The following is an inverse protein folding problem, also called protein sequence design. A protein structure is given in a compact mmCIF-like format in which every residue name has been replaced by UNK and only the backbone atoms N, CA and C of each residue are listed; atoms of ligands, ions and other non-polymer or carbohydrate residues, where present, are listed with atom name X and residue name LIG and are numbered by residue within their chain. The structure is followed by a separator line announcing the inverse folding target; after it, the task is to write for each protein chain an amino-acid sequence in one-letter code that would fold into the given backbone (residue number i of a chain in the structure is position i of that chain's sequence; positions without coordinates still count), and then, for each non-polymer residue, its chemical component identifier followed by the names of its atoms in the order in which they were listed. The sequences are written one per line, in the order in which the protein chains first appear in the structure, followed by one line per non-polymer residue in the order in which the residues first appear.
data_IF_291037046708
#
_entry.id   IF_291037046708
#
_cell.length_a   1.000
_cell.length_b   1.000
_cell.length_c   1.000
_cell.angle_alpha   90.00
_cell.angle_beta   90.00
_cell.angle_gamma   90.00
#
_symmetry.space_group_name_H-M   'P 1'
#
loop_
_entity.id
_entity.type
_entity.pdbx_description
1 polymer ?
#
# COMPACT_ATOMS: atom_id res chain seq x y z
N UNK A 1 -5.33 9.96 27.75
CA UNK A 1 -5.08 8.74 26.80
C UNK A 1 -3.94 9.02 25.99
N UNK A 2 -3.13 8.36 24.90
CA UNK A 2 -2.19 8.11 24.02
C UNK A 2 -2.21 8.54 23.03
N UNK A 3 -1.18 8.84 22.63
CA UNK A 3 -1.40 8.93 20.68
C UNK A 3 -0.64 7.85 20.18
N UNK A 4 -1.51 7.39 19.36
CA UNK A 4 -1.57 6.48 18.46
C UNK A 4 -0.39 6.73 17.46
N UNK A 5 1.15 5.83 17.04
CA UNK A 5 2.08 5.58 16.73
C UNK A 5 2.12 5.77 14.88
N UNK A 6 2.44 6.65 14.38
CA UNK A 6 2.31 6.74 13.11
C UNK A 6 3.55 5.58 12.52
N UNK A 7 3.61 4.73 11.48
CA UNK A 7 4.36 3.74 11.51
C UNK A 7 4.86 3.83 10.15
N UNK A 8 6.25 4.48 9.70
CA UNK A 8 7.01 4.52 8.65
C UNK A 8 6.77 3.43 7.40
N UNK A 9 6.47 3.34 6.23
CA UNK A 9 6.43 2.66 5.27
C UNK A 9 8.21 2.20 5.07
N UNK A 10 8.11 0.23 5.55
CA UNK A 10 9.63 0.29 4.74
C UNK A 10 10.22 0.33 3.73
N UNK A 11 11.65 0.63 3.38
CA UNK A 11 11.94 0.64 2.00
C UNK A 11 11.84 -0.50 0.85
N UNK A 12 12.55 -0.40 0.08
CA UNK A 12 12.09 -1.39 -0.70
C UNK A 12 13.43 -2.25 -0.90
N UNK A 13 13.09 -3.50 -0.50
CA UNK A 13 13.72 -4.60 -0.14
C UNK A 13 13.80 -5.24 1.16
N UNK A 14 13.36 -4.81 2.11
CA UNK A 14 13.29 -4.65 4.00
C UNK A 14 12.75 -6.02 4.07
N UNK A 15 13.10 -6.63 4.73
CA UNK A 15 13.26 -7.57 5.76
C UNK A 15 12.42 -7.43 6.53
N UNK A 16 12.64 -6.07 6.90
CA UNK A 16 12.21 -5.66 8.80
C UNK A 16 10.65 -4.97 8.15
N UNK A 17 9.58 -5.44 8.34
CA UNK A 17 8.31 -5.09 8.49
C UNK A 17 7.31 -5.10 10.00
N UNK A 18 6.97 -3.90 10.31
CA UNK A 18 6.03 -4.06 11.32
C UNK A 18 4.93 -5.58 11.78
N UNK A 19 5.47 -5.89 13.15
CA UNK A 19 4.10 -6.81 13.42
C UNK A 19 2.68 -6.25 13.32
N UNK A 20 2.10 -7.25 13.08
CA UNK A 20 0.27 -7.25 13.01
C UNK A 20 -0.02 -6.20 14.69
N UNK A 21 0.53 -6.68 15.67
CA UNK A 21 0.42 -6.16 16.91
C UNK A 21 0.68 -4.31 16.76
N UNK A 22 1.81 -4.16 16.09
CA UNK A 22 1.51 -2.91 16.20
C UNK A 22 0.93 -1.35 15.34
N UNK A 23 -0.01 -2.40 14.58
CA UNK A 23 -1.13 -1.80 13.57
C UNK A 23 -2.25 -1.65 14.36
N UNK A 24 -2.87 -0.69 13.98
CA UNK A 24 -4.45 -0.99 14.75
C UNK A 24 -5.08 -1.26 13.34
N UNK A 25 -5.16 -2.33 13.26
CA UNK A 25 -5.68 -3.00 12.03
C UNK A 25 -7.32 -3.73 12.66
N UNK A 26 -7.95 -4.19 11.69
CA UNK A 26 -9.34 -5.19 12.41
C UNK A 26 -8.76 -6.46 11.71
N UNK A 27 -9.44 -8.02 13.04
CA UNK A 27 -9.03 -8.81 12.62
C UNK A 27 -8.56 -9.70 11.54
N UNK A 28 -9.70 -9.26 10.76
CA UNK A 28 -9.26 -9.84 8.97
C UNK A 28 -8.15 -9.30 8.53
N UNK A 29 -8.47 -7.55 8.74
CA UNK A 29 -7.06 -7.16 8.02
C UNK A 29 -5.76 -7.74 8.98
N UNK A 30 -5.48 -7.83 10.51
CA UNK A 30 -4.48 -8.61 10.31
C UNK A 30 -4.07 -10.02 9.83
N UNK A 31 -5.21 -10.93 10.01
CA UNK A 31 -4.76 -12.24 9.00
C UNK A 31 -4.56 -12.45 7.59
N UNK A 32 -5.36 -10.85 7.16
CA UNK A 32 -4.12 -10.46 5.86
C UNK A 32 -2.91 -10.00 5.31
N UNK A 33 -2.83 -9.28 6.47
CA UNK A 33 -1.18 -8.79 7.07
C UNK A 33 -0.19 -9.56 7.27
N UNK A 34 -0.39 -10.73 8.06
CA UNK A 34 0.29 -11.49 8.53
C UNK A 34 -0.04 -12.75 7.76
N UNK A 35 -0.56 -13.25 6.80
CA UNK A 35 -0.22 -14.33 5.56
C UNK A 35 0.36 -13.40 4.67
N UNK A 36 0.21 -12.23 4.20
CA UNK A 36 1.16 -11.26 3.15
C UNK A 36 2.93 -11.47 3.59
N UNK A 37 2.47 -10.47 4.80
CA UNK A 37 4.01 -10.78 5.46
C UNK A 37 5.17 -12.19 5.28
N UNK A 38 3.93 -13.65 6.20
CA UNK A 38 5.07 -14.36 5.81
C UNK A 38 5.47 -15.08 4.54
N UNK A 39 4.59 -14.52 3.42
CA UNK A 39 4.70 -15.08 1.98
C UNK A 39 5.80 -13.98 1.62
N UNK A 40 5.76 -12.81 2.00
CA UNK A 40 6.93 -11.96 1.86
C UNK A 40 8.47 -12.48 2.13
N UNK A 41 8.26 -12.81 3.29
CA UNK A 41 9.49 -13.33 3.89
C UNK A 41 9.66 -14.32 3.44
N UNK A 42 9.24 -15.47 3.40
CA UNK A 42 9.48 -16.86 2.88
C UNK A 42 9.89 -16.57 0.94
N UNK A 43 9.66 -15.62 0.07
CA UNK A 43 9.63 -15.26 -1.35
C UNK A 43 11.62 -14.69 -0.98
N UNK A 44 11.56 -14.23 -0.25
CA UNK A 44 12.95 -13.45 0.12
C UNK A 44 13.77 -14.40 0.18
N UNK A 45 13.22 -15.05 1.33
CA UNK A 45 14.76 -16.37 1.63
C UNK A 45 15.15 -17.48 1.08
N UNK A 46 13.68 -17.55 0.23
CA UNK A 46 14.18 -19.12 -0.41
C UNK A 46 14.43 -18.88 -1.86
N UNK A 47 15.04 -17.68 -2.47
CA UNK A 47 15.76 -17.71 -4.12
C UNK A 47 16.41 -18.23 -4.27
N UNK A 48 16.33 -19.39 -4.84
CA UNK A 48 16.91 -20.81 -5.55
C UNK A 48 17.92 -21.62 -4.35
N UNK A 49 17.33 -22.86 -4.69
CA UNK A 49 17.89 -23.91 -4.31
C UNK A 49 17.63 -25.29 -4.88
N UNK A 50 18.99 -25.69 -5.86
CA UNK A 50 18.89 -26.11 -6.90
C UNK A 50 19.85 -27.61 -7.56
N UNK A 51 19.33 -28.92 -7.48
CA UNK A 51 19.32 -30.23 -8.50
C UNK A 51 18.44 -30.03 -9.51
N UNK A 52 18.76 -30.47 -10.90
CA UNK A 52 19.91 -31.06 -11.96
C UNK A 52 19.77 -30.45 -12.92
N UNK A 53 20.69 -30.84 -13.62
CA UNK A 53 20.64 -31.30 -15.70
C UNK A 53 19.37 -31.42 -16.31
N UNK A 54 19.63 -30.65 -17.32
CA UNK A 54 18.56 -30.82 -18.36
C UNK A 54 17.53 -29.62 -19.28
N UNK A 55 17.80 -28.57 -18.22
CA UNK A 55 17.15 -27.41 -18.58
C UNK A 55 17.56 -26.04 -17.99
N UNK A 56 17.00 -25.09 -18.95
CA UNK A 56 17.92 -23.84 -18.64
C UNK A 56 17.11 -23.07 -17.25
N UNK A 57 17.39 -23.54 -15.90
CA UNK A 57 17.01 -23.46 -14.88
C UNK A 57 16.80 -22.35 -14.23
N UNK A 58 18.23 -21.50 -14.94
CA UNK A 58 18.45 -20.27 -14.30
C UNK A 58 17.27 -19.03 -14.37
N UNK A 59 15.87 -19.44 -14.81
CA UNK A 59 15.12 -18.64 -14.87
C UNK A 59 13.93 -19.30 -13.56
N UNK A 60 13.76 -20.48 -13.34
CA UNK A 60 13.11 -20.69 -12.31
C UNK A 60 13.62 -21.18 -10.60
N UNK A 61 12.68 -21.02 -10.06
CA UNK A 61 13.04 -21.09 -8.55
C UNK A 61 11.75 -22.14 -7.76
N UNK A 62 12.62 -23.08 -7.06
CA UNK A 62 11.72 -24.08 -6.57
C UNK A 62 11.09 -23.48 -5.31
N UNK A 63 9.55 -24.34 -5.09
CA UNK A 63 8.84 -23.48 -4.26
C UNK A 63 9.35 -24.27 -2.87
N UNK A 64 9.01 -23.52 -1.72
CA UNK A 64 9.45 -24.18 -0.23
C UNK A 64 8.98 -25.58 -0.06
N UNK A 65 9.67 -26.80 0.53
CA UNK A 65 8.45 -27.91 0.85
C UNK A 65 7.73 -28.27 -0.17
N UNK A 66 7.84 -28.19 -1.52
CA UNK A 66 6.91 -28.55 -2.94
C UNK A 66 7.89 -28.95 -4.20
N UNK A 67 7.32 -29.87 -4.92
CA UNK A 67 7.68 -30.61 -6.00
C UNK A 67 7.19 -29.21 -6.99
N UNK A 68 6.53 -28.06 -6.91
CA UNK A 68 6.38 -26.77 -8.00
C UNK A 68 7.37 -25.78 -8.23
N UNK A 69 7.47 -25.50 -9.20
CA UNK A 69 8.42 -24.36 -10.12
C UNK A 69 7.70 -23.51 -9.93
N UNK A 70 8.51 -22.09 -9.90
CA UNK A 70 7.66 -20.79 -10.04
C UNK A 70 9.09 -19.87 -11.36
N UNK A 71 8.55 -19.05 -12.00
CA UNK A 71 9.49 -18.15 -12.94
C UNK A 71 10.45 -17.25 -11.63
N UNK A 72 11.50 -16.67 -11.67
CA UNK A 72 12.08 -15.21 -11.04
C UNK A 72 11.18 -14.29 -11.10
N UNK A 73 10.35 -14.03 -12.55
CA UNK A 73 9.07 -12.77 -12.51
C UNK A 73 8.29 -12.89 -11.76
N UNK A 74 7.40 -14.65 -11.59
CA UNK A 74 6.21 -14.92 -10.86
C UNK A 74 6.30 -14.73 -9.56
N UNK A 75 7.74 -15.13 -8.66
CA UNK A 75 8.12 -14.43 -7.82
C UNK A 75 8.11 -13.19 -6.85
N UNK A 76 8.94 -12.84 -8.57
CA UNK A 76 8.79 -10.69 -8.01
C UNK A 76 7.65 -10.58 -7.85
N UNK A 77 6.63 -10.82 -9.15
CA UNK A 77 5.06 -9.96 -9.59
C UNK A 77 4.25 -10.41 -7.59
N UNK A 78 4.60 -11.72 -7.33
CA UNK A 78 4.05 -12.19 -6.00
C UNK A 78 4.65 -10.80 -5.11
N UNK A 79 6.44 -11.28 -4.83
CA UNK A 79 6.62 -10.48 -3.47
C UNK A 79 6.07 -8.77 -3.76
N UNK A 80 6.09 -8.23 -4.77
CA UNK A 80 5.69 -6.68 -5.03
C UNK A 80 4.19 -6.49 -5.02
N UNK A 81 3.24 -7.83 -5.23
CA UNK A 81 1.56 -7.72 -4.67
C UNK A 81 1.66 -7.82 -3.58
N UNK A 82 2.44 -8.93 -2.73
CA UNK A 82 2.61 -9.00 -1.15
C UNK A 82 2.75 -7.42 -0.29
N UNK A 83 4.09 -6.77 -1.05
CA UNK A 83 4.56 -5.43 -0.82
C UNK A 83 3.42 -4.54 -0.57
N UNK A 84 2.73 -4.41 -1.46
CA UNK A 84 1.70 -3.16 -2.11
C UNK A 84 0.44 -3.62 -0.87
N UNK A 85 -0.02 -4.79 -0.76
CA UNK A 85 -0.85 -5.10 0.16
C UNK A 85 -0.48 -4.76 1.52
N UNK A 86 1.04 -4.82 1.95
CA UNK A 86 1.28 -4.55 3.44
C UNK A 86 1.34 -2.77 2.97
N UNK A 87 2.01 -2.26 2.31
CA UNK A 87 1.57 -0.70 2.07
C UNK A 87 0.61 -0.60 2.59
N UNK A 88 -0.83 -0.58 1.62
CA UNK A 88 -2.15 -0.36 2.09
C UNK A 88 -2.66 -0.81 3.48
N UNK A 89 -2.33 -1.89 4.12
CA UNK A 89 -3.12 -1.68 5.71
C UNK A 89 -2.03 -1.18 6.45
N UNK A 90 -0.82 -0.85 5.94
CA UNK A 90 0.00 0.99 6.96
C UNK A 90 -0.32 1.77 6.72
N UNK A 91 -0.60 2.25 5.92
CA UNK A 91 -1.31 3.59 4.94
C UNK A 91 -2.81 3.47 6.02
N UNK A 92 -3.76 2.32 6.26
CA UNK A 92 -5.14 2.45 6.99
C UNK A 92 -4.74 2.26 8.29
N UNK A 93 -3.71 2.17 8.68
CA UNK A 93 -3.17 2.12 10.17
C UNK A 93 -2.84 3.71 10.41
N UNK A 94 -2.19 4.35 9.74
CA UNK A 94 -1.42 5.77 9.53
C UNK A 94 -2.97 6.81 9.52
N UNK A 95 -3.88 6.17 8.69
CA UNK A 95 -5.33 6.93 8.57
C UNK A 95 -6.33 7.02 9.98
N UNK A 96 -6.04 5.72 10.94
CA UNK A 96 -6.85 5.97 11.84
C UNK A 96 -6.19 6.97 12.80
N UNK A 97 -4.95 6.05 12.77
CA UNK A 97 -3.82 7.07 13.96
C UNK A 97 -4.13 8.80 13.90
N UNK A 98 -3.88 9.00 12.80
CA UNK A 98 -4.18 10.66 12.36
C UNK A 98 -5.60 10.91 13.29
N UNK A 99 -6.69 10.28 12.55
CA UNK A 99 -7.69 10.48 13.21
C UNK A 99 -8.29 10.74 14.64
N UNK A 100 -7.89 9.54 15.25
CA UNK A 100 -7.67 9.36 16.77
C UNK A 100 -6.91 10.43 17.75
N UNK A 101 -5.49 10.47 16.47
CA UNK A 101 -4.59 11.52 17.53
C UNK A 101 -5.54 12.83 17.46
N UNK A 102 -6.06 13.75 16.49
CA UNK A 102 -7.24 14.44 16.46
C UNK A 102 -8.10 14.78 17.04
N UNK A 103 -8.37 13.61 17.25
CA UNK A 103 -10.10 12.90 18.59
C UNK A 103 -9.10 13.44 19.96
N UNK A 104 -8.35 12.89 20.31
CA UNK A 104 -7.32 13.57 21.57
C UNK A 104 -6.94 14.64 21.74
N UNK A 105 -6.32 15.50 20.77
CA UNK A 105 -6.10 16.89 20.39
C UNK A 105 -7.42 17.62 20.92
N UNK A 106 -8.51 17.83 19.99
CA UNK A 106 -9.56 18.05 20.37
C UNK A 106 -10.50 17.97 22.21
N UNK A 107 -10.37 16.86 22.45
CA UNK A 107 -10.68 16.41 23.48
C UNK A 107 -9.85 16.81 24.37
N UNK A 108 -8.78 17.26 24.44
CA UNK A 108 -7.77 18.17 25.07
C UNK A 108 -8.09 19.57 25.49
N UNK A 109 -8.17 20.51 23.86
CA UNK A 109 -8.49 21.48 24.14
C UNK A 109 -9.99 22.23 24.61
N UNK A 110 -10.89 20.82 24.38
CA UNK A 110 -12.25 21.41 25.34
C UNK A 110 -12.25 21.73 26.83
N UNK A 111 -11.27 20.65 27.78
CA UNK A 111 -11.06 20.76 28.97
C UNK A 111 -10.60 21.46 30.04
N UNK A 112 -9.39 22.16 29.27
CA UNK A 112 -8.29 22.84 29.72
C UNK A 112 -9.31 24.71 29.42
N UNK A 113 -10.68 24.75 29.54
CA UNK A 113 -11.59 25.87 28.53
C UNK A 113 -11.57 26.73 29.90
N UNK A 114 -11.21 27.70 30.25
CA UNK A 114 -11.41 29.09 31.78
C UNK A 114 -9.96 29.98 31.47
N UNK A 115 -10.80 31.28 31.00
CA UNK A 115 -10.49 33.08 30.76
C UNK A 115 -9.55 33.00 30.40
N UNK A 116 -8.60 32.87 29.09
CA UNK A 116 -9.36 34.70 28.67
C UNK A 116 -8.69 34.80 27.46
N UNK A 117 -9.24 36.17 27.22
CA UNK A 117 -9.00 36.84 25.38
C UNK A 117 -7.85 37.45 24.85
N UNK A 118 -6.94 36.77 24.04
CA UNK A 118 -6.67 37.90 23.28
C UNK A 118 -6.30 37.12 21.90
N UNK A 119 -6.25 38.16 20.92
CA UNK A 119 -6.90 37.56 19.62
C UNK A 119 -5.50 37.96 18.77
N UNK A 120 -4.64 36.75 18.28
CA UNK A 120 -3.80 36.32 17.76
C UNK A 120 -4.45 35.13 16.39
N UNK A 121 -4.27 35.69 15.59
CA UNK A 121 -5.36 35.04 13.89
C UNK A 121 -4.66 34.30 13.20
N UNK A 122 -4.83 32.99 13.53
CA UNK A 122 -3.74 32.00 12.58
C UNK A 122 -3.88 32.05 11.55
N UNK A 123 -1.91 32.27 11.14
CA UNK A 123 -1.78 32.56 9.64
C UNK A 123 -1.91 30.71 8.99
N UNK A 124 -1.33 30.05 9.80
CA UNK A 124 -1.03 28.64 9.83
C UNK A 124 -2.43 27.69 9.08
N UNK A 125 -2.98 28.30 9.55
CA UNK A 125 -4.57 26.83 9.19
C UNK A 125 -4.97 27.69 8.20
N UNK A 126 -5.16 28.91 7.42
CA UNK A 126 -5.09 28.88 6.42
C UNK A 126 -4.19 28.40 5.30
N UNK A 127 -2.86 28.02 5.52
CA UNK A 127 -1.96 26.84 4.84
C UNK A 127 -2.57 26.27 4.49
N UNK A 128 -2.70 25.06 5.31
CA UNK A 128 -3.05 23.90 5.98
C UNK A 128 -4.47 23.83 4.76
N UNK A 129 -5.43 24.48 4.85
CA UNK A 129 -6.65 24.20 3.95
C UNK A 129 -6.15 24.49 2.65
N UNK A 130 -5.33 25.60 2.57
CA UNK A 130 -5.03 25.74 0.81
C UNK A 130 -4.31 24.40 0.25
N UNK A 131 -3.32 23.69 0.98
CA UNK A 131 -2.27 22.30 0.69
C UNK A 131 -3.34 21.31 0.66
N UNK A 132 -4.44 21.51 1.28
CA UNK A 132 -5.28 20.20 1.26
C UNK A 132 -6.11 20.33 0.54
N UNK A 133 -6.80 21.21 0.16
CA UNK A 133 -7.96 21.81 -1.39
C UNK A 133 -6.91 21.39 -2.60
N UNK A 134 -5.44 21.64 -2.71
CA UNK A 134 -4.69 21.57 -4.19
C UNK A 134 -4.24 20.01 -4.06
N UNK A 135 -3.72 19.20 -3.04
CA UNK A 135 -3.89 17.85 -2.61
C UNK A 135 -5.55 17.10 -3.45
N UNK A 136 -6.40 17.60 -3.06
CA UNK A 136 -7.52 17.23 -3.61
C UNK A 136 -7.42 17.14 -5.11
N UNK A 137 -7.44 18.35 -5.29
CA UNK A 137 -7.24 19.00 -6.92
C UNK A 137 -6.25 18.13 -7.94
N UNK A 138 -4.99 17.70 -6.86
CA UNK A 138 -4.27 16.83 -7.44
C UNK A 138 -4.52 15.33 -7.49
N UNK A 139 -5.39 14.78 -6.75
CA UNK A 139 -5.78 13.13 -6.77
C UNK A 139 -6.59 13.21 -7.73
N UNK A 140 -8.18 14.44 -7.98
CA UNK A 140 -9.03 14.50 -9.16
C UNK A 140 -8.59 14.47 -9.86
N UNK A 141 -7.26 14.98 -10.32
CA UNK A 141 -6.38 15.05 -11.73
C UNK A 141 -6.34 13.94 -11.98
N UNK A 142 -5.32 12.95 -11.44
CA UNK A 142 -4.73 11.47 -11.42
C UNK A 142 -5.79 10.90 -11.70
N UNK A 143 -6.66 10.91 -10.66
CA UNK A 143 -7.87 10.01 -11.02
C UNK A 143 -8.68 9.66 -12.57
N UNK A 144 -8.47 11.24 -13.16
CA UNK A 144 -9.21 11.27 -14.47
C UNK A 144 -8.05 10.79 -15.21
N UNK A 145 -6.84 11.56 -15.14
CA UNK A 145 -5.96 10.95 -16.36
C UNK A 145 -6.05 8.96 -16.28
N UNK A 146 -6.08 8.62 -15.07
CA UNK A 146 -6.08 6.81 -15.12
C UNK A 146 -7.78 6.36 -15.87
N UNK A 147 -8.52 7.13 -15.62
CA UNK A 147 -10.07 6.52 -16.32
C UNK A 147 -9.41 7.01 -17.59
N UNK A 148 -9.17 7.53 -18.26
CA UNK A 148 -8.65 8.28 -19.72
C UNK A 148 -8.16 7.20 -20.04
N UNK A 149 -6.98 7.05 -19.58
CA UNK A 149 -6.22 6.03 -20.33
C UNK A 149 -7.10 4.55 -20.13
N UNK A 150 -7.59 4.52 -18.88
CA UNK A 150 -8.01 2.90 -18.79
C UNK A 150 -9.01 2.85 -19.96
N UNK A 151 -10.01 3.88 -20.42
CA UNK A 151 -10.73 3.84 -21.58
C UNK A 151 -10.09 3.88 -22.79
N UNK A 152 -8.84 4.88 -23.05
CA UNK A 152 -8.54 4.17 -23.86
C UNK A 152 -7.51 3.12 -24.60
N UNK A 153 -7.24 2.19 -23.49
CA UNK A 153 -6.63 0.60 -23.57
C UNK A 153 -7.91 0.29 -23.89
N UNK A 154 -9.17 -0.03 -23.49
CA UNK A 154 -10.48 -0.69 -23.72
C UNK A 154 -10.90 -0.35 -25.27
N UNK A 155 -10.80 0.75 -25.86
CA UNK A 155 -11.44 0.86 -27.22
C UNK A 155 -9.91 0.03 -28.00
N UNK A 156 -8.87 0.54 -27.76
CA UNK A 156 -7.82 -0.07 -28.39
C UNK A 156 -7.81 -1.84 -28.35
N UNK A 157 -8.29 -2.38 -27.29
CA UNK A 157 -8.35 -3.47 -27.48
C UNK A 157 -9.78 -3.93 -28.01
N UNK A 158 -10.73 -3.14 -27.78
CA UNK A 158 -11.79 -3.58 -29.17
C UNK A 158 -11.85 -3.57 -30.25
N UNK A 159 -10.78 -2.55 -31.09
CA UNK A 159 -10.84 -2.04 -32.38
C UNK A 159 -9.70 -2.74 -32.66
N UNK A 160 -8.38 -3.76 -32.01
CA UNK A 160 -7.75 -4.69 -32.66
C UNK A 160 -8.80 -6.03 -32.41
N UNK A 161 -9.73 -6.48 -31.67
CA UNK A 161 -10.21 -7.62 -31.88
C UNK A 161 -11.17 -7.53 -33.28
N UNK A 162 -11.77 -6.54 -33.52
CA UNK A 162 -12.87 -6.47 -35.03
C UNK A 162 -11.98 -6.30 -35.89
N UNK A 163 -10.95 -5.78 -36.27
CA UNK A 163 -9.68 -6.08 -37.04
C UNK A 163 -8.92 -7.64 -37.26
N UNK A 164 -9.29 -8.34 -36.50
CA UNK A 164 -9.09 -9.66 -36.20
C UNK A 164 -10.00 -10.78 -36.82
N UNK A 165 -11.73 -10.17 -37.14
CA UNK A 165 -12.94 -10.88 -38.12
C UNK A 165 -12.69 -10.37 -39.08
N UNK A 166 -12.41 -9.16 -40.04
CA UNK A 166 -11.88 -8.79 -41.01
C UNK A 166 -11.10 -9.84 -41.76
N UNK A 167 -10.35 -10.39 -41.33
CA UNK A 167 -9.12 -11.13 -41.83
C UNK A 167 -9.47 -12.57 -42.03
N UNK A 168 -10.86 -13.13 -42.22
CA UNK A 168 -11.28 -14.50 -42.46
C UNK A 168 -12.14 -14.44 -43.55
#
# INVERSE_FOLDING_TARGET
MNFATIIPIPKHGSLQWPRASDLMLRQDEVAVYDSKHSLHVNIQNHRGTQTWKNVDASRYIPLPNTHKYTSVMALQMAASRCRSAMIELIRIHNERAKAHNRELQASQQNADGDDDDDAEKNKEEEEEVALKAELTSIFAAVRATLAREAAEEFQSRAGNRMRLWERR
#
